data_IF_132853953293
#
_entry.id   IF_132853953293
#
_cell.length_a   1.000
_cell.length_b   1.000
_cell.length_c   1.000
_cell.angle_alpha   90.00
_cell.angle_beta   90.00
_cell.angle_gamma   90.00
#
_symmetry.space_group_name_H-M   'P 1'
#
loop_
_entity.id
_entity.type
_entity.pdbx_description
1 polymer ?
#
# COMPACT_ATOMS: atom_id res chain seq x y z
N UNK A 1 4.77 -47.33 -8.97
CA UNK A 1 4.92 -46.84 -9.15
C UNK A 1 4.69 -46.90 -10.97
N UNK A 2 4.50 -45.59 -11.62
CA UNK A 2 3.65 -45.77 -13.18
C UNK A 2 5.05 -45.81 -13.41
N UNK A 3 5.04 -45.93 -15.02
CA UNK A 3 6.28 -45.93 -16.02
C UNK A 3 5.99 -45.22 -16.98
N UNK A 4 6.12 -44.28 -18.05
CA UNK A 4 5.41 -43.52 -19.14
C UNK A 4 6.35 -43.33 -19.85
N UNK A 5 6.11 -44.07 -21.02
CA UNK A 5 7.02 -43.54 -22.60
C UNK A 5 6.76 -42.62 -23.46
N UNK A 6 7.44 -41.24 -23.20
CA UNK A 6 7.24 -40.67 -24.19
C UNK A 6 8.38 -39.86 -25.21
N UNK A 7 7.70 -39.67 -25.77
CA UNK A 7 8.54 -38.61 -26.86
C UNK A 7 9.14 -37.26 -26.41
N UNK A 8 10.32 -37.14 -27.28
CA UNK A 8 11.44 -35.87 -27.46
C UNK A 8 10.23 -34.86 -28.29
N UNK A 9 9.98 -33.50 -28.06
CA UNK A 9 9.20 -32.60 -28.83
C UNK A 9 10.44 -32.10 -29.88
N UNK A 10 12.00 -32.04 -29.87
CA UNK A 10 12.60 -31.80 -30.52
C UNK A 10 13.39 -32.94 -31.64
N UNK A 11 13.28 -33.93 -30.91
CA UNK A 11 14.49 -35.05 -31.78
C UNK A 11 13.54 -36.24 -31.74
N UNK A 12 12.36 -36.53 -31.53
CA UNK A 12 11.10 -37.70 -31.10
C UNK A 12 11.95 -39.24 -30.31
N UNK A 13 12.97 -39.03 -29.74
CA UNK A 13 13.51 -39.67 -28.76
C UNK A 13 12.49 -40.11 -28.01
N UNK A 14 12.41 -41.62 -27.82
CA UNK A 14 11.69 -42.07 -26.45
C UNK A 14 12.25 -42.25 -25.18
N UNK A 15 11.69 -41.73 -23.97
CA UNK A 15 12.28 -41.73 -23.00
C UNK A 15 11.35 -42.54 -22.10
N UNK A 16 11.90 -43.63 -20.98
CA UNK A 16 10.50 -43.68 -19.47
C UNK A 16 11.00 -42.69 -18.99
N UNK A 17 9.83 -42.01 -18.18
CA UNK A 17 9.67 -41.11 -17.21
C UNK A 17 8.78 -41.85 -16.10
N UNK A 18 9.30 -41.59 -14.78
CA UNK A 18 8.51 -42.30 -13.53
C UNK A 18 7.85 -41.04 -12.86
N UNK A 19 7.29 -41.30 -11.51
CA UNK A 19 6.51 -40.28 -10.81
C UNK A 19 6.95 -39.92 -10.29
N UNK A 20 9.07 -40.19 -10.05
CA UNK A 20 9.88 -39.02 -9.06
C UNK A 20 10.07 -37.79 -9.70
N UNK A 21 10.15 -38.32 -11.19
CA UNK A 21 10.40 -36.92 -11.86
C UNK A 21 9.18 -36.16 -13.33
N UNK A 22 7.96 -36.90 -12.54
CA UNK A 22 6.82 -36.16 -13.01
C UNK A 22 6.53 -35.13 -12.34
N UNK A 23 5.72 -34.23 -13.27
CA UNK A 23 5.36 -32.76 -12.99
C UNK A 23 7.07 -32.27 -12.82
N UNK A 24 8.04 -32.30 -13.44
CA UNK A 24 9.50 -31.24 -13.50
C UNK A 24 9.62 -31.35 -14.65
N UNK A 25 10.53 -30.46 -14.83
CA UNK A 25 11.14 -30.15 -16.27
C UNK A 25 12.59 -31.11 -16.48
N UNK A 26 12.85 -32.05 -17.73
CA UNK A 26 13.47 -32.45 -18.27
C UNK A 26 14.06 -31.99 -19.10
N UNK A 27 15.71 -32.55 -19.32
CA UNK A 27 16.34 -32.17 -20.21
C UNK A 27 16.87 -33.38 -21.28
N UNK A 28 16.38 -33.17 -22.54
CA UNK A 28 16.72 -33.89 -23.49
C UNK A 28 18.34 -34.55 -23.55
N UNK A 29 18.57 -35.86 -23.98
CA UNK A 29 20.18 -35.60 -23.63
C UNK A 29 20.55 -35.71 -25.14
N UNK A 30 19.47 -35.97 -26.35
CA UNK A 30 20.06 -36.16 -27.55
C UNK A 30 20.17 -34.61 -28.22
N UNK A 31 19.00 -34.07 -28.07
CA UNK A 31 18.95 -32.47 -28.66
C UNK A 31 19.27 -31.61 -27.28
N UNK A 32 18.84 -31.56 -26.11
CA UNK A 32 19.34 -30.42 -25.17
C UNK A 32 18.00 -29.82 -25.06
N UNK A 33 16.53 -30.49 -25.58
CA UNK A 33 15.41 -29.59 -25.59
C UNK A 33 14.89 -29.98 -23.93
N UNK A 34 14.70 -28.49 -23.34
CA UNK A 34 13.72 -29.13 -21.96
C UNK A 34 12.30 -29.36 -22.65
N UNK A 35 11.96 -30.41 -21.38
CA UNK A 35 10.25 -30.55 -21.61
C UNK A 35 9.58 -30.95 -20.15
N UNK A 36 8.41 -30.46 -20.05
CA UNK A 36 7.65 -30.82 -19.03
C UNK A 36 7.37 -32.23 -19.03
N UNK A 37 7.82 -32.97 -17.95
CA UNK A 37 7.72 -34.43 -18.08
C UNK A 37 6.11 -34.83 -17.34
N UNK A 38 5.79 -35.82 -17.90
CA UNK A 38 4.54 -36.08 -17.25
C UNK A 38 4.53 -36.89 -16.17
N UNK A 39 3.30 -36.95 -15.24
CA UNK A 39 3.46 -37.82 -14.06
C UNK A 39 2.28 -38.91 -14.97
N UNK A 40 3.03 -40.10 -14.63
CA UNK A 40 2.51 -41.47 -15.61
C UNK A 40 1.42 -42.28 -14.59
N UNK A 41 1.34 -42.37 -13.42
CA UNK A 41 0.31 -42.75 -12.54
C UNK A 41 -0.89 -41.73 -12.76
N UNK A 42 -2.06 -42.10 -13.00
CA UNK A 42 -3.44 -41.48 -13.03
C UNK A 42 -3.71 -40.85 -12.03
N UNK A 43 -3.56 -42.00 -10.98
CA UNK A 43 -4.13 -41.24 -9.39
C UNK A 43 -3.45 -40.15 -8.70
N UNK A 44 -1.91 -40.55 -9.09
CA UNK A 44 -0.49 -39.71 -8.85
C UNK A 44 -1.39 -38.08 -9.57
N UNK A 45 -1.30 -38.05 -10.99
CA UNK A 45 -1.47 -37.13 -11.39
C UNK A 45 -2.65 -35.89 -11.19
N UNK A 46 -3.71 -36.61 -10.97
CA UNK A 46 -4.86 -36.11 -10.40
C UNK A 46 -5.01 -35.71 -8.92
N UNK A 47 -4.16 -36.50 -8.21
CA UNK A 47 -3.72 -35.87 -6.40
C UNK A 47 -2.93 -34.61 -6.81
N UNK A 48 -1.74 -35.12 -7.30
CA UNK A 48 -0.98 -33.65 -7.59
C UNK A 48 -1.55 -32.12 -8.22
N UNK A 49 -2.68 -33.27 -9.09
CA UNK A 49 -3.47 -31.30 -9.64
C UNK A 49 -4.03 -30.79 -8.77
N UNK A 50 -4.90 -31.42 -7.85
CA UNK A 50 -5.35 -30.91 -6.48
C UNK A 50 -4.82 -30.00 -5.85
N UNK A 51 -3.00 -30.59 -5.52
CA UNK A 51 -2.73 -29.73 -3.87
C UNK A 51 -1.50 -29.21 -4.93
N UNK A 52 -1.04 -29.21 -5.90
CA UNK A 52 0.21 -27.59 -6.75
C UNK A 52 -0.38 -26.77 -6.61
N UNK A 53 0.61 -25.17 -5.93
CA UNK A 53 0.17 -24.35 -6.76
C UNK A 53 -0.28 -24.11 -8.39
N UNK A 54 -1.82 -22.77 -8.48
CA UNK A 54 -2.20 -22.66 -9.81
C UNK A 54 -0.95 -22.26 -10.99
N UNK A 55 0.04 -21.60 -10.31
CA UNK A 55 1.29 -21.35 -11.13
C UNK A 55 1.85 -22.74 -11.88
N UNK A 56 2.29 -23.91 -10.85
CA UNK A 56 2.68 -24.53 -11.47
C UNK A 56 1.73 -25.81 -12.34
N UNK A 57 0.57 -26.15 -11.92
CA UNK A 57 -0.31 -26.09 -12.97
C UNK A 57 -0.84 -25.62 -14.07
N UNK A 58 -1.09 -24.41 -14.02
CA UNK A 58 -1.13 -24.11 -15.13
C UNK A 58 0.15 -24.07 -16.11
N UNK A 59 1.13 -23.98 -15.54
CA UNK A 59 2.58 -24.36 -16.65
C UNK A 59 2.79 -25.53 -16.71
N UNK A 60 2.33 -26.47 -16.18
CA UNK A 60 2.07 -27.84 -16.87
C UNK A 60 1.43 -28.17 -17.85
N UNK A 61 0.11 -28.01 -18.09
CA UNK A 61 -1.04 -27.99 -19.18
C UNK A 61 -0.25 -27.11 -19.54
N UNK A 62 -0.02 -25.57 -19.81
CA UNK A 62 0.28 -25.28 -20.78
C UNK A 62 1.60 -26.03 -21.70
N UNK A 63 2.34 -26.14 -20.59
CA UNK A 63 3.76 -27.22 -21.39
C UNK A 63 3.35 -28.58 -21.90
N UNK A 64 1.66 -28.91 -21.93
CA UNK A 64 1.33 -30.01 -22.17
C UNK A 64 1.58 -31.46 -21.04
N UNK A 65 1.76 -30.96 -20.59
CA UNK A 65 2.38 -32.27 -19.27
C UNK A 65 1.50 -33.10 -18.97
N UNK A 66 0.23 -33.51 -19.50
CA UNK A 66 -0.60 -34.51 -19.61
C UNK A 66 -0.53 -35.93 -20.76
N UNK A 67 0.61 -35.34 -21.47
CA UNK A 67 0.69 -36.36 -22.53
C UNK A 67 0.82 -37.96 -22.57
N UNK A 68 0.25 -38.31 -23.23
CA UNK A 68 0.20 -39.66 -23.26
C UNK A 68 -0.65 -40.71 -22.12
N UNK A 69 -1.82 -40.21 -21.82
CA UNK A 69 -2.96 -40.25 -20.95
C UNK A 69 -4.36 -40.25 -21.91
N UNK A 70 -4.74 -41.68 -21.53
CA UNK A 70 -5.96 -41.57 -22.01
C UNK A 70 -6.63 -40.58 -22.34
N UNK A 71 -7.95 -40.61 -23.20
CA UNK A 71 -8.95 -39.62 -23.06
C UNK A 71 -10.10 -39.35 -21.71
N UNK A 72 -9.93 -40.37 -21.15
CA UNK A 72 -10.76 -40.93 -19.84
C UNK A 72 -9.96 -39.78 -19.07
N UNK A 73 -9.01 -39.97 -18.55
CA UNK A 73 -7.87 -39.36 -17.79
C UNK A 73 -7.45 -37.82 -18.27
N UNK A 74 -7.96 -37.58 -19.16
CA UNK A 74 -7.40 -35.88 -19.18
C UNK A 74 -9.32 -35.15 -19.48
N UNK A 75 -9.98 -36.09 -19.23
CA UNK A 75 -11.25 -35.24 -19.23
C UNK A 75 -11.27 -35.16 -17.69
N UNK A 76 -10.87 -35.97 -17.15
CA UNK A 76 -10.91 -35.90 -15.58
C UNK A 76 -9.92 -35.16 -15.04
N UNK A 77 -8.90 -34.88 -15.53
CA UNK A 77 -8.05 -33.93 -15.52
C UNK A 77 -8.13 -32.01 -15.46
N UNK A 78 -9.29 -32.49 -17.14
CA UNK A 78 -9.93 -31.02 -17.19
C UNK A 78 -10.69 -30.22 -16.01
N UNK A 79 -11.67 -31.23 -15.62
CA UNK A 79 -12.29 -31.34 -14.53
C UNK A 79 -11.44 -30.45 -13.13
N UNK A 80 -10.91 -31.30 -12.68
CA UNK A 80 -10.00 -30.61 -11.61
C UNK A 80 -9.19 -29.39 -11.94
N UNK A 81 -8.65 -29.06 -13.41
CA UNK A 81 -7.82 -27.78 -13.65
C UNK A 81 -8.87 -26.77 -13.58
N UNK A 82 -9.85 -26.85 -14.34
CA UNK A 82 -11.34 -25.69 -14.28
C UNK A 82 -12.23 -25.41 -13.19
N UNK A 83 -11.83 -26.89 -11.96
CA UNK A 83 -12.84 -26.34 -10.78
C UNK A 83 -11.69 -25.52 -10.09
N UNK A 84 -10.15 -25.52 -10.10
CA UNK A 84 -9.19 -24.59 -9.61
C UNK A 84 -9.57 -23.42 -10.29
N UNK A 85 -9.44 -23.33 -11.57
CA UNK A 85 -8.98 -22.23 -12.28
C UNK A 85 -10.16 -20.81 -11.81
N UNK A 86 -11.67 -21.66 -11.91
CA UNK A 86 -12.64 -20.70 -11.30
C UNK A 86 -12.26 -20.43 -10.01
N UNK A 87 -12.14 -21.01 -9.08
CA UNK A 87 -11.45 -21.06 -7.60
C UNK A 87 -10.98 -20.06 -7.46
N UNK A 88 -9.60 -19.46 -8.27
CA UNK A 88 -8.74 -19.02 -8.59
C UNK A 88 -8.79 -17.38 -9.06
N UNK A 89 -10.35 -17.13 -9.67
CA UNK A 89 -10.69 -16.32 -10.38
C UNK A 89 -11.50 -15.76 -9.16
N UNK A 90 -12.10 -16.76 -8.47
CA UNK A 90 -13.30 -16.01 -7.42
C UNK A 90 -12.56 -15.41 -6.10
N UNK A 91 -11.56 -15.88 -6.03
CA UNK A 91 -10.42 -15.32 -5.13
C UNK A 91 -10.23 -14.23 -5.49
N UNK A 92 -9.62 -13.99 -6.99
CA UNK A 92 -9.33 -12.38 -7.38
C UNK A 92 -10.70 -11.79 -7.28
N UNK A 93 -11.32 -11.75 -7.77
CA UNK A 93 -12.93 -10.86 -7.62
C UNK A 93 -12.94 -10.56 -6.20
N UNK A 94 -12.86 -11.24 -5.38
CA UNK A 94 -13.15 -11.20 -3.90
C UNK A 94 -12.38 -10.12 -3.57
N UNK A 95 -10.78 -10.23 -3.82
CA UNK A 95 -10.00 -9.46 -3.45
C UNK A 95 -9.67 -7.95 -4.20
N UNK A 96 -10.16 -8.41 -5.07
CA UNK A 96 -10.58 -7.01 -6.03
C UNK A 96 -11.42 -6.13 -5.19
N UNK A 97 -12.71 -6.42 -4.98
CA UNK A 97 -13.90 -5.66 -4.43
C UNK A 97 -13.54 -5.69 -3.07
N UNK A 98 -12.83 -6.63 -2.22
CA UNK A 98 -12.12 -6.12 -0.80
C UNK A 98 -11.56 -5.00 -0.86
N UNK A 99 -10.01 -5.14 -1.78
CA UNK A 99 -8.87 -3.68 -1.98
C UNK A 99 -10.42 -2.40 -2.76
N UNK A 100 -11.26 -2.35 -3.49
CA UNK A 100 -11.39 -1.55 -4.03
C UNK A 100 -12.50 -0.80 -2.85
N UNK A 101 -13.08 -1.50 -2.26
CA UNK A 101 -14.24 -1.20 -1.23
C UNK A 101 -13.22 -0.55 0.13
N UNK A 102 -12.38 -0.95 0.70
CA UNK A 102 -11.21 -0.22 1.39
C UNK A 102 -10.48 1.20 0.71
N UNK A 103 -10.14 0.97 -0.59
CA UNK A 103 -9.96 2.19 -0.74
C UNK A 103 -10.91 3.66 -1.13
N UNK A 104 -12.42 2.88 -0.97
CA UNK A 104 -13.33 3.62 -1.23
C UNK A 104 -13.47 4.59 -0.03
N UNK A 105 -13.63 3.47 1.46
CA UNK A 105 -13.43 3.72 2.74
C UNK A 105 -12.37 4.52 2.67
N UNK A 106 -11.43 4.61 2.58
CA UNK A 106 -10.39 5.69 2.52
C UNK A 106 -10.24 6.70 2.03
N UNK A 107 -10.73 7.01 0.73
CA UNK A 107 -11.11 8.24 0.33
C UNK A 107 -12.32 8.50 1.00
N UNK A 108 -13.39 8.66 1.23
CA UNK A 108 -14.13 8.58 2.21
C UNK A 108 -14.06 9.50 3.36
N UNK A 109 -13.13 9.01 4.28
CA UNK A 109 -12.48 9.13 5.74
C UNK A 109 -11.71 10.16 5.38
N UNK A 110 -11.22 10.19 3.97
CA UNK A 110 -9.73 11.68 3.79
C UNK A 110 -10.18 12.63 3.22
N UNK A 111 -11.33 12.61 2.38
CA UNK A 111 -12.28 13.67 2.47
C UNK A 111 -13.43 14.54 2.89
N UNK A 112 -14.00 13.55 4.11
CA UNK A 112 -14.12 13.96 5.84
C UNK A 112 -13.18 15.07 6.29
N UNK A 113 -12.39 14.38 6.63
CA UNK A 113 -10.73 14.69 7.52
C UNK A 113 -10.90 16.51 6.72
N UNK A 114 -10.34 16.47 5.35
CA UNK A 114 -10.67 17.65 4.43
C UNK A 114 -11.29 18.55 4.50
N UNK A 115 -12.66 17.92 4.88
CA UNK A 115 -13.78 19.17 4.95
C UNK A 115 -13.35 19.56 6.76
N UNK A 116 -13.22 18.57 7.30
CA UNK A 116 -13.51 19.47 8.59
C UNK A 116 -12.30 21.25 9.05
N UNK A 117 -10.82 20.01 8.22
CA UNK A 117 -9.72 21.32 8.27
C UNK A 117 -10.23 22.94 6.98
N UNK A 118 -11.10 22.64 6.28
CA UNK A 118 -11.39 23.74 5.69
C UNK A 118 -12.43 24.84 6.51
N UNK A 119 -13.23 23.64 7.31
CA UNK A 119 -14.13 24.47 8.39
C UNK A 119 -13.87 25.27 9.46
N UNK A 120 -12.12 24.92 10.00
CA UNK A 120 -11.69 25.84 10.62
C UNK A 120 -11.57 26.93 9.97
N UNK A 121 -11.02 28.31 11.09
CA UNK A 121 -10.44 29.37 11.13
C UNK A 121 -8.68 29.46 11.14
N UNK A 122 -8.61 30.48 10.31
CA UNK A 122 -7.11 30.26 9.85
C UNK A 122 -5.99 30.05 10.97
N UNK A 123 -6.59 30.60 12.34
CA UNK A 123 -5.49 30.39 13.31
C UNK A 123 -5.98 28.96 13.91
N UNK A 124 -7.31 28.61 13.90
CA UNK A 124 -7.20 27.19 14.33
C UNK A 124 -6.23 26.25 13.97
N UNK A 125 -6.37 26.57 12.32
CA UNK A 125 -5.75 25.48 11.77
C UNK A 125 -4.06 26.27 12.09
N UNK A 126 -3.69 27.10 11.96
CA UNK A 126 -2.24 27.04 12.83
C UNK A 126 -1.95 26.31 14.01
N UNK A 127 -2.50 26.28 14.72
CA UNK A 127 -3.06 25.91 16.53
C UNK A 127 -3.05 24.34 16.03
N UNK A 128 -3.96 23.93 15.23
CA UNK A 128 -3.63 22.36 14.94
C UNK A 128 -2.43 21.85 14.91
N UNK A 129 -1.58 22.45 13.38
CA UNK A 129 -0.20 22.48 13.03
C UNK A 129 0.47 22.63 14.16
N UNK A 130 0.37 23.38 15.07
CA UNK A 130 1.62 23.57 15.74
C UNK A 130 1.50 22.36 16.77
N UNK A 131 -0.20 21.78 17.68
CA UNK A 131 -0.72 20.77 18.09
C UNK A 131 0.21 19.29 17.73
N UNK A 132 -0.01 19.42 16.20
CA UNK A 132 0.86 18.18 15.43
C UNK A 132 2.15 18.03 15.70
N UNK A 133 3.29 18.99 15.95
CA UNK A 133 4.39 19.26 16.09
C UNK A 133 4.55 18.86 17.81
N UNK A 134 3.81 19.47 18.88
CA UNK A 134 3.87 19.13 20.24
C UNK A 134 3.97 17.56 20.37
N UNK A 135 2.73 16.60 19.61
CA UNK A 135 2.25 15.40 19.96
C UNK A 135 3.87 14.34 19.34
N UNK A 136 4.36 15.09 18.56
CA UNK A 136 6.06 14.68 18.29
C UNK A 136 7.10 14.70 18.79
N UNK A 137 6.37 15.64 19.72
CA UNK A 137 7.71 15.66 21.35
C UNK A 137 8.73 17.37 20.78
N UNK A 138 8.07 18.01 20.07
CA UNK A 138 8.64 19.23 19.87
C UNK A 138 8.10 20.33 20.67
N UNK A 139 8.61 21.20 20.69
CA UNK A 139 7.89 22.89 21.07
C UNK A 139 7.44 23.87 20.36
N UNK A 140 6.19 23.56 19.78
CA UNK A 140 5.67 24.81 19.10
C UNK A 140 4.53 25.46 19.23
N UNK A 141 4.19 26.78 18.53
CA UNK A 141 3.79 27.55 19.04
C UNK A 141 3.06 28.65 17.78
N UNK A 142 1.80 28.42 17.65
CA UNK A 142 1.47 29.28 16.62
C UNK A 142 1.51 30.47 16.91
N UNK A 143 2.14 31.87 16.51
CA UNK A 143 2.63 32.66 16.18
C UNK A 143 1.81 33.97 15.57
N UNK A 144 0.96 33.46 14.63
CA UNK A 144 0.12 34.28 13.86
C UNK A 144 -0.23 35.39 14.58
N UNK A 145 0.30 36.30 14.09
CA UNK A 145 0.38 37.98 14.35
C UNK A 145 0.22 38.37 12.80
N UNK A 146 -0.70 39.73 12.60
CA UNK A 146 -0.54 40.17 10.74
C UNK A 146 0.83 40.58 10.88
N UNK A 147 1.53 41.18 11.96
CA UNK A 147 2.93 41.58 11.48
C UNK A 147 4.15 40.29 11.38
N UNK A 148 3.80 38.76 11.35
CA UNK A 148 5.23 38.37 11.21
C UNK A 148 5.62 37.62 10.03
N UNK A 149 5.33 38.54 9.18
CA UNK A 149 6.49 38.41 7.45
C UNK A 149 6.06 36.93 6.96
N UNK A 150 4.56 36.10 7.13
CA UNK A 150 4.65 34.79 6.71
C UNK A 150 5.14 33.76 7.20
N UNK A 151 5.34 33.78 8.56
CA UNK A 151 5.68 32.92 9.82
C UNK A 151 4.75 32.61 10.95
N UNK A 152 3.56 31.71 10.44
CA UNK A 152 2.45 31.06 11.72
C UNK A 152 2.45 30.47 12.72
N UNK A 153 3.72 29.48 12.70
CA UNK A 153 4.26 28.09 13.49
C UNK A 153 5.43 28.48 13.93
N UNK A 154 6.22 28.63 14.87
CA UNK A 154 7.36 28.26 15.25
C UNK A 154 7.65 26.75 15.78
N UNK A 155 8.38 26.12 15.33
CA UNK A 155 9.45 25.06 16.09
C UNK A 155 10.35 24.63 16.24
N UNK A 156 10.69 24.67 18.05
CA UNK A 156 11.45 24.39 18.51
C UNK A 156 11.96 23.36 19.13
N UNK A 157 13.01 22.92 19.25
CA UNK A 157 13.56 21.47 19.96
C UNK A 157 13.17 21.45 21.29
N UNK A 158 13.75 20.31 21.97
CA UNK A 158 13.51 20.12 23.22
C UNK A 158 14.39 20.94 23.93
N UNK A 159 15.86 21.03 23.18
CA UNK A 159 16.65 22.11 23.98
C UNK A 159 16.68 23.41 24.02
N UNK A 160 15.42 23.65 22.90
CA UNK A 160 14.85 25.13 23.02
C UNK A 160 15.47 26.28 21.75
N UNK A 161 16.70 25.43 20.79
CA UNK A 161 17.12 25.32 19.24
C UNK A 161 15.39 26.00 18.37
N UNK A 162 15.81 26.84 18.04
CA UNK A 162 14.70 27.19 16.64
C UNK A 162 14.92 26.01 15.38
N UNK A 163 14.23 24.98 15.72
CA UNK A 163 14.38 23.72 14.42
C UNK A 163 14.00 24.00 13.37
N UNK A 164 12.67 24.67 12.88
CA UNK A 164 11.64 24.94 12.19
C UNK A 164 10.91 25.89 12.43
N UNK A 165 10.31 26.80 11.31
CA UNK A 165 8.90 27.02 10.66
C UNK A 165 8.03 26.80 10.16
N UNK A 166 6.83 27.29 10.68
CA UNK A 166 5.93 26.74 9.25
C UNK A 166 4.77 27.92 8.52
N UNK A 167 4.49 27.67 7.78
CA UNK A 167 3.26 28.48 7.10
C UNK A 167 2.23 27.87 6.91
N UNK A 168 1.19 28.42 6.99
CA UNK A 168 -0.49 27.92 7.27
C UNK A 168 -0.89 28.65 6.85
N UNK A 169 -1.52 27.68 4.85
CA UNK A 169 -2.92 28.21 3.98
C UNK A 169 -3.78 27.29 4.14
N UNK A 170 -4.87 28.01 4.59
CA UNK A 170 -6.74 27.34 4.93
C UNK A 170 -7.36 28.19 3.22
N UNK A 171 -7.25 26.66 2.18
CA UNK A 171 -7.83 27.50 0.80
C UNK A 171 -8.79 26.69 0.88
N UNK A 172 -9.90 26.78 -0.03
CA UNK A 172 -11.46 26.04 0.02
C UNK A 172 -10.24 25.16 -1.19
N UNK A 173 -11.45 24.08 -2.21
CA UNK A 173 -10.95 23.43 -3.05
C UNK A 173 -10.73 23.71 -4.30
N UNK A 174 -10.92 25.27 -4.83
CA UNK A 174 -10.78 25.42 -6.03
C UNK A 174 -9.43 27.18 -5.69
N UNK A 175 -8.98 26.80 -4.82
CA UNK A 175 -7.99 28.31 -4.41
C UNK A 175 -6.91 27.18 -4.48
N UNK A 176 -5.53 27.68 -5.56
CA UNK A 176 -4.57 27.43 -5.04
C UNK A 176 -3.56 28.12 -4.52
N UNK A 177 -2.24 27.52 -4.23
CA UNK A 177 -0.88 28.12 -3.84
C UNK A 177 -0.35 28.49 -5.00
N UNK A 178 -0.15 29.68 -5.24
CA UNK A 178 0.70 30.13 -6.24
C UNK A 178 2.33 30.13 -5.88
N UNK A 179 3.08 30.54 -6.73
CA UNK A 179 4.35 30.69 -6.87
C UNK A 179 4.94 31.61 -5.68
N UNK A 180 4.25 32.77 -6.15
CA UNK A 180 4.45 34.15 -5.18
C UNK A 180 4.71 33.34 -4.02
N UNK A 181 3.48 32.96 -3.36
CA UNK A 181 3.53 32.39 -1.76
C UNK A 181 4.36 32.23 -1.37
N UNK A 182 4.91 30.60 -2.33
CA UNK A 182 5.64 29.88 -1.76
C UNK A 182 7.72 30.88 -1.34
N UNK A 183 7.48 31.79 -2.83
CA UNK A 183 8.98 32.74 -2.74
C UNK A 183 8.68 33.70 -1.76
N UNK A 184 7.66 34.35 -1.48
CA UNK A 184 7.23 35.00 0.15
C UNK A 184 7.63 34.22 1.43
N UNK A 185 7.38 33.32 1.60
CA UNK A 185 7.51 32.35 2.60
C UNK A 185 9.00 31.89 2.69
N UNK A 186 9.74 32.03 1.68
CA UNK A 186 10.96 31.67 1.30
C UNK A 186 11.77 32.72 1.55
N UNK A 187 11.41 34.32 1.67
CA UNK A 187 11.88 35.34 2.31
C UNK A 187 11.78 35.06 3.82
N UNK A 188 10.60 34.73 4.14
CA UNK A 188 10.47 34.83 5.94
C UNK A 188 11.64 34.12 6.53
N UNK A 189 11.30 32.35 5.71
CA UNK A 189 12.44 31.33 6.30
C UNK A 189 13.55 32.04 6.19
N UNK A 190 14.38 32.90 5.10
CA UNK A 190 15.52 33.05 5.38
C UNK A 190 15.67 34.59 6.31
N UNK A 191 15.04 34.89 6.50
CA UNK A 191 15.21 36.16 7.86
C UNK A 191 15.01 35.12 9.46
N UNK A 192 14.33 33.98 9.44
CA UNK A 192 13.83 33.18 10.60
C UNK A 192 14.82 32.87 11.48
N UNK A 193 16.23 32.70 10.84
CA UNK A 193 17.00 32.03 11.02
C UNK A 193 16.59 29.85 11.41
N UNK A 194 15.95 29.40 11.22
CA UNK A 194 15.24 28.02 11.27
C UNK A 194 15.84 27.49 10.18
N UNK A 195 15.99 25.96 10.99
CA UNK A 195 17.30 25.34 9.86
C UNK A 195 16.00 24.42 8.75
N UNK A 196 15.33 24.38 9.31
CA UNK A 196 14.04 23.57 8.06
C UNK A 196 12.63 24.51 8.16
N UNK A 197 11.93 24.31 7.01
CA UNK A 197 10.73 25.29 6.42
C UNK A 197 9.43 24.49 6.30
N UNK A 198 8.34 24.44 6.18
CA UNK A 198 7.44 23.67 6.34
C UNK A 198 6.02 24.94 5.83
N UNK A 199 5.14 23.57 4.96
CA UNK A 199 4.27 24.82 3.81
C UNK A 199 3.41 23.92 4.23
N UNK A 200 1.78 24.72 5.03
CA UNK A 200 0.79 23.45 4.98
C UNK A 200 -0.26 23.97 4.67
N UNK A 201 -1.14 23.27 3.57
CA UNK A 201 -2.52 23.84 2.56
C UNK A 201 -3.45 22.79 2.79
N UNK A 202 -4.48 23.35 3.03
CA UNK A 202 -5.78 21.94 2.72
C UNK A 202 -6.02 22.90 1.30
N UNK A 203 -5.39 23.01 0.01
CA UNK A 203 -5.62 23.60 -1.32
C UNK A 203 -4.64 22.56 -1.69
N UNK A 204 -4.47 23.17 -3.25
CA UNK A 204 -3.14 22.29 -4.43
C UNK A 204 -2.44 23.10 -4.47
N UNK A 205 -1.36 23.26 -5.19
CA UNK A 205 0.02 24.17 -5.59
C UNK A 205 -0.10 23.89 -6.99
N UNK A 206 -0.19 25.27 -7.66
CA UNK A 206 -0.36 25.48 -9.08
C UNK A 206 1.28 24.72 -9.84
N UNK A 207 1.18 24.80 -10.92
CA UNK A 207 2.47 23.84 -11.74
C UNK A 207 3.43 24.73 -11.42
N UNK A 208 3.53 26.33 -11.26
CA UNK A 208 4.90 27.22 -10.70
C UNK A 208 5.08 26.96 -9.54
N UNK A 209 4.65 26.47 -8.59
CA UNK A 209 4.42 26.68 -6.91
C UNK A 209 5.25 25.19 -7.23
N UNK A 210 5.01 24.13 -7.53
CA UNK A 210 5.21 23.12 -7.13
C UNK A 210 7.07 22.93 -7.81
N UNK A 211 6.73 23.62 -8.99
CA UNK A 211 8.78 24.02 -9.67
C UNK A 211 9.44 24.72 -8.61
N UNK A 212 8.58 25.78 -8.09
CA UNK A 212 9.51 26.71 -6.80
C UNK A 212 9.64 25.90 -5.76
N UNK A 213 8.85 25.66 -5.13
CA UNK A 213 8.89 24.78 -3.89
C UNK A 213 10.14 23.29 -4.10
N UNK A 214 10.34 22.94 -4.90
CA UNK A 214 11.37 21.82 -5.64
C UNK A 214 12.91 22.43 -5.79
N UNK A 215 12.87 23.81 -5.80
CA UNK A 215 14.04 24.79 -5.55
C UNK A 215 14.61 25.07 -4.47
N UNK A 216 13.69 24.85 -3.52
CA UNK A 216 13.99 25.11 -1.91
C UNK A 216 14.38 23.71 -0.97
N UNK A 217 15.18 22.90 -0.92
CA UNK A 217 15.98 21.78 -0.48
C UNK A 217 15.19 21.69 1.27
N UNK A 218 15.44 23.15 1.84
CA UNK A 218 14.98 23.06 3.49
C UNK A 218 13.43 23.09 3.62
N UNK A 219 12.95 23.04 2.12
CA UNK A 219 11.41 23.33 2.18
C UNK A 219 10.04 21.75 2.32
N UNK A 220 9.42 21.48 3.04
CA UNK A 220 8.67 20.62 2.97
C UNK A 220 6.89 21.03 2.73
N UNK A 221 6.46 20.43 1.78
CA UNK A 221 5.06 20.90 1.28
C UNK A 221 3.62 19.94 1.50
N UNK A 222 2.72 20.20 2.61
CA UNK A 222 1.86 19.69 2.75
C UNK A 222 0.74 19.84 2.08
N UNK A 223 -0.02 19.82 0.91
CA UNK A 223 -1.53 19.84 0.49
C UNK A 223 -2.45 18.86 0.70
N UNK A 224 -3.57 19.49 0.74
CA UNK A 224 -4.60 18.51 1.05
C UNK A 224 -4.26 17.06 1.67
N UNK A 225 -4.45 16.44 0.54
CA UNK A 225 -4.72 15.03 0.31
C UNK A 225 -3.50 14.43 1.35
N UNK A 226 -2.04 15.39 1.58
CA UNK A 226 -0.84 14.49 2.07
C UNK A 226 -0.64 15.03 3.09
N UNK A 227 -1.27 16.68 3.60
CA UNK A 227 -1.58 16.78 5.08
C UNK A 227 -2.90 15.98 5.75
N UNK A 228 -3.79 15.55 5.10
CA UNK A 228 -4.70 14.57 5.60
C UNK A 228 -3.90 12.97 6.16
N UNK A 229 -3.05 13.12 5.07
CA UNK A 229 -1.96 11.72 5.27
C UNK A 229 -0.84 11.91 6.52
N UNK A 230 -0.83 12.88 6.94
CA UNK A 230 0.63 13.65 8.05
C UNK A 230 -0.62 13.50 9.39
N UNK A 231 -1.26 14.37 9.42
CA UNK A 231 -2.60 13.87 10.34
C UNK A 231 -2.93 12.75 10.53
N UNK A 232 -3.40 12.07 9.76
CA UNK A 232 -4.09 10.66 10.39
C UNK A 232 -2.76 9.85 10.76
N UNK A 233 -1.45 9.92 10.26
CA UNK A 233 -0.27 9.06 10.40
C UNK A 233 0.30 9.44 12.10
N UNK A 234 0.20 10.75 12.16
CA UNK A 234 0.35 11.34 13.46
C UNK A 234 -0.69 10.60 14.54
N UNK A 235 -1.93 10.57 14.62
CA UNK A 235 -2.88 10.54 15.17
C UNK A 235 -2.88 8.74 15.50
N UNK A 236 -2.46 8.14 14.52
CA UNK A 236 -2.41 6.69 14.90
C UNK A 236 -1.03 6.56 15.59
N UNK A 237 -0.24 7.04 15.62
CA UNK A 237 1.54 6.73 16.47
C UNK A 237 0.84 7.16 17.90
N UNK A 238 0.33 8.62 17.57
CA UNK A 238 -0.04 9.12 19.27
C UNK A 238 -1.30 9.03 19.70
N UNK A 239 -2.43 8.20 19.01
CA UNK A 239 -3.41 7.81 19.90
C UNK A 239 -3.13 7.51 21.18
N UNK A 240 -3.74 7.41 22.55
CA UNK A 240 -3.67 6.14 23.22
C UNK A 240 -4.29 5.23 23.03
N UNK A 241 -3.72 4.51 22.99
CA UNK A 241 -4.39 2.61 23.29
C UNK A 241 -5.63 2.80 24.20
N UNK A 242 -6.85 3.19 23.82
CA UNK A 242 -7.81 2.39 24.95
C UNK A 242 -7.67 1.47 25.79
N UNK A 243 -6.78 0.89 25.85
CA UNK A 243 -6.94 -0.05 27.26
C UNK A 243 -8.54 0.48 27.81
N UNK A 244 -9.69 -0.50 27.32
CA UNK A 244 -10.47 -0.62 28.04
C UNK A 244 -10.39 -2.46 28.63
N UNK A 245 -9.76 -2.34 29.77
CA UNK A 245 -9.73 -3.83 30.68
C UNK A 245 -11.42 -4.09 30.69
N UNK A 246 -11.05 -5.10 29.30
CA UNK A 246 -12.24 -6.21 30.05
C UNK A 246 -11.98 -6.86 31.01
N UNK A 247 -12.87 -6.15 31.97
CA UNK A 247 -12.66 -6.74 33.46
C UNK A 247 -14.52 -7.38 33.73
N UNK A 248 -14.35 -8.37 32.80
CA UNK A 248 -15.02 -9.77 33.61
C UNK A 248 -15.71 -9.38 34.48
N UNK A 249 -16.92 -9.05 34.86
CA UNK A 249 -18.05 -9.84 36.06
C UNK A 249 -18.47 -10.94 35.75
N UNK A 250 -18.35 -11.83 36.75
CA UNK A 250 -19.36 -12.81 36.57
C UNK A 250 -20.41 -12.44 38.22
N UNK A 251 -21.73 -13.34 38.19
CA UNK A 251 -22.20 -12.44 39.60
C UNK A 251 -21.73 -12.94 40.92
N UNK A 252 -22.18 -12.55 41.69
CA UNK A 252 -22.85 -13.06 42.56
C UNK A 252 -23.81 -11.82 43.34
N UNK A 253 -25.39 -12.12 43.85
CA UNK A 253 -26.22 -11.99 45.06
C UNK A 253 -25.54 -10.91 45.89
N UNK A 254 -26.11 -9.97 47.08
CA UNK A 254 -26.90 -10.60 48.32
C UNK A 254 -28.08 -9.44 48.48
N UNK A 255 -29.30 -9.90 48.92
CA UNK A 255 -30.41 -8.93 49.80
C UNK A 255 -30.08 -8.76 50.88
N UNK A 256 -30.03 -7.22 51.22
CA UNK A 256 -30.80 -6.65 52.39
C UNK A 256 -32.29 -5.94 52.08
#
# INVERSE_FOLDING_TARGET
MGIMRVKCRGCSAKFRVDDAHGGKWGVCCMCRQRTMLPIPDPERLIAWACKVPWSKLSRFIRANGARGHSREIITDLVRVVESRRWAEEERERQQRRLSKSERGAQRDSQRRTLAELRELSPYEFEQLVAELFCMQGYRAVAVGQPADNGIDVTIRTQSGEKWAVAQCKRYGSRTKVGAMEIRDFGGAYALSGALHGFFFTTGTLTRHARKTAKGFPWLTVYTGDALVTYIEGIRRQFEPKSEVPDRVAGPPEWTC
#
